data_IF_583602667162
#
_entry.id   IF_583602667162
#
_cell.length_a   1.000
_cell.length_b   1.000
_cell.length_c   1.000
_cell.angle_alpha   90.00
_cell.angle_beta   90.00
_cell.angle_gamma   90.00
#
_symmetry.space_group_name_H-M   'P 1'
#
loop_
_entity.id
_entity.type
_entity.pdbx_description
1 polymer ?
#
# COMPACT_ATOMS: atom_id res chain seq x y z
N UNK A 1 -11.04 7.16 9.41
CA UNK A 1 -10.82 5.42 8.32
C UNK A 1 -10.01 4.51 9.49
N UNK A 2 -10.41 3.22 9.69
CA UNK A 2 -9.76 1.64 10.00
C UNK A 2 -9.24 1.37 9.25
N UNK A 3 -7.75 1.26 9.76
CA UNK A 3 -6.53 0.62 8.89
C UNK A 3 -6.03 -0.70 9.45
N UNK A 4 -6.16 -1.79 8.77
CA UNK A 4 -5.44 -3.02 9.51
C UNK A 4 -4.46 -3.23 8.88
N UNK A 5 -3.09 -3.64 9.60
CA UNK A 5 -2.22 -4.37 8.89
C UNK A 5 -2.31 -5.51 8.58
N UNK A 6 -2.38 -6.29 7.66
CA UNK A 6 -2.32 -8.05 7.38
C UNK A 6 -1.12 -8.88 7.00
N UNK A 7 0.01 -7.98 7.09
CA UNK A 7 1.24 -8.53 6.71
C UNK A 7 2.01 -7.95 5.86
N UNK A 8 3.48 -8.02 5.84
CA UNK A 8 3.86 -7.54 4.40
C UNK A 8 4.20 -6.23 4.00
N UNK A 9 2.97 -6.25 2.89
CA UNK A 9 2.47 -4.99 2.29
C UNK A 9 0.79 -4.71 2.08
N UNK A 10 0.10 -5.63 2.70
CA UNK A 10 -1.01 -5.87 2.98
C UNK A 10 -1.98 -5.22 3.91
N UNK A 11 -2.76 -4.59 3.69
CA UNK A 11 -3.75 -3.61 4.20
C UNK A 11 -5.30 -3.64 3.84
N UNK A 12 -6.13 -3.84 5.05
CA UNK A 12 -7.12 -3.53 4.80
C UNK A 12 -7.74 -1.82 4.88
N UNK A 13 -8.98 -1.62 4.44
CA UNK A 13 -8.52 0.02 4.69
C UNK A 13 -10.56 0.18 5.29
N UNK A 14 -10.83 0.24 6.65
CA UNK A 14 -12.28 0.45 6.34
C UNK A 14 -12.77 2.13 6.09
N UNK A 15 -13.42 1.98 4.96
CA UNK A 15 -14.48 3.99 4.60
C UNK A 15 -15.55 3.89 5.10
N UNK A 16 -16.36 4.51 6.00
CA UNK A 16 -17.69 4.19 6.04
C UNK A 16 -17.97 2.40 6.11
N UNK A 17 -18.87 2.26 5.19
CA UNK A 17 -19.42 0.68 4.88
C UNK A 17 -18.58 0.20 3.68
N UNK A 18 -17.61 0.46 2.99
CA UNK A 18 -16.58 0.25 1.93
C UNK A 18 -15.18 -0.41 2.88
N UNK A 19 -14.99 -1.96 2.22
CA UNK A 19 -13.57 -2.52 2.45
C UNK A 19 -12.82 -2.38 1.12
N UNK A 20 -11.51 -1.97 1.68
CA UNK A 20 -10.60 -1.35 0.37
C UNK A 20 -9.24 -2.12 0.74
N UNK A 21 -9.06 -3.33 0.12
CA UNK A 21 -7.61 -3.79 0.36
C UNK A 21 -6.68 -3.81 -0.59
N UNK A 22 -5.33 -3.40 -0.02
CA UNK A 22 -4.32 -3.14 -0.85
C UNK A 22 -3.24 -4.22 -0.60
N UNK A 23 -2.75 -4.60 -1.98
CA UNK A 23 -1.75 -5.24 -2.51
C UNK A 23 -2.03 -6.81 -1.53
N UNK A 24 -2.73 -7.51 -1.91
CA UNK A 24 -3.03 -8.81 -1.05
C UNK A 24 -2.09 -9.79 -1.25
N UNK A 25 -1.17 -10.40 -0.50
CA UNK A 25 -0.29 -11.28 -0.03
C UNK A 25 -0.75 -12.13 1.34
N UNK A 26 -1.28 -12.75 1.30
CA UNK A 26 -1.95 -13.48 2.32
C UNK A 26 -1.58 -15.05 2.66
N UNK A 27 -1.74 -15.81 1.69
CA UNK A 27 -1.77 -17.09 1.33
C UNK A 27 -0.33 -17.54 1.93
N UNK A 28 0.64 -16.72 0.90
CA UNK A 28 1.72 -17.33 1.30
C UNK A 28 2.44 -16.66 1.62
N UNK A 29 2.37 -15.44 2.63
CA UNK A 29 2.86 -15.22 3.84
C UNK A 29 2.91 -15.58 5.43
N UNK A 30 4.69 -16.10 5.65
CA UNK A 30 4.95 -16.66 6.57
C UNK A 30 4.26 -15.83 7.59
N UNK A 31 4.09 -14.43 7.65
CA UNK A 31 3.92 -13.20 8.70
C UNK A 31 1.75 -13.64 9.08
N UNK A 32 1.33 -13.23 7.80
CA UNK A 32 -0.16 -13.50 7.87
C UNK A 32 -0.61 -14.71 7.88
N UNK A 33 0.09 -15.77 8.90
CA UNK A 33 -0.61 -17.19 8.86
C UNK A 33 -1.88 -16.96 10.03
N UNK A 34 -2.10 -15.95 10.80
CA UNK A 34 -3.18 -16.16 11.61
C UNK A 34 -4.62 -14.89 11.00
N UNK A 35 -4.06 -14.77 9.70
CA UNK A 35 -5.22 -13.88 8.66
C UNK A 35 -5.89 -14.52 8.52
N UNK A 36 -6.95 -14.48 8.60
CA UNK A 36 -8.05 -15.14 8.10
C UNK A 36 -8.89 -14.77 6.79
N UNK A 37 -7.84 -15.19 5.65
CA UNK A 37 -8.58 -14.33 4.48
C UNK A 37 -9.69 -14.54 3.84
N UNK A 38 -10.81 -15.87 4.30
CA UNK A 38 -11.52 -15.91 3.95
C UNK A 38 -13.04 -15.17 4.66
N UNK A 39 -12.51 -14.20 5.82
CA UNK A 39 -13.40 -13.07 6.39
C UNK A 39 -12.95 -12.24 5.96
N UNK A 40 -12.07 -12.05 4.80
CA UNK A 40 -11.45 -10.58 4.22
C UNK A 40 -12.61 -10.54 3.27
N UNK A 41 -13.51 -9.40 3.11
CA UNK A 41 -14.60 -8.92 1.98
C UNK A 41 -14.23 -7.73 1.33
N UNK A 42 -13.72 -6.99 0.24
CA UNK A 42 -12.97 -6.25 -0.23
C UNK A 42 -14.12 -5.85 -1.23
N UNK A 43 -15.02 -4.58 -1.03
CA UNK A 43 -15.05 -3.88 -2.27
C UNK A 43 -14.21 -3.71 -3.39
N UNK A 44 -13.35 -3.18 -2.89
CA UNK A 44 -12.16 -2.97 -3.97
C UNK A 44 -11.42 -3.38 -3.67
N UNK A 45 -10.40 -3.58 -4.88
CA UNK A 45 -8.27 -3.97 -4.37
C UNK A 45 -7.76 -3.23 -5.35
N UNK A 46 -6.53 -2.65 -3.97
CA UNK A 46 -5.72 -1.52 -4.61
C UNK A 46 -4.49 -2.75 -5.48
N UNK A 47 -3.60 -1.90 -5.94
CA UNK A 47 -2.60 -2.40 -6.40
C UNK A 47 -1.32 -1.35 -7.20
N UNK A 48 -0.27 -1.85 -6.18
CA UNK A 48 0.45 -0.78 -6.32
C UNK A 48 1.22 -1.35 -7.33
N UNK A 49 1.75 -2.74 -7.67
CA UNK A 49 2.57 -2.83 -8.68
C UNK A 49 2.32 -4.72 -8.49
N UNK A 50 2.99 -5.24 -9.49
CA UNK A 50 2.27 -6.67 -10.40
C UNK A 50 3.76 -7.63 -9.57
N UNK A 51 4.35 -7.17 -8.47
CA UNK A 51 5.44 -8.35 -7.95
C UNK A 51 4.22 -9.42 -7.42
N UNK A 52 4.87 -10.87 -7.14
CA UNK A 52 3.72 -11.69 -6.60
C UNK A 52 3.22 -11.49 -5.20
N UNK A 53 4.22 -11.13 -3.98
CA UNK A 53 4.05 -10.53 -3.04
C UNK A 53 2.98 -9.24 -2.95
N UNK A 54 2.50 -8.94 -3.98
CA UNK A 54 1.66 -7.93 -3.93
C UNK A 54 0.10 -8.52 -4.26
N UNK A 55 0.03 -9.12 -5.28
CA UNK A 55 -0.83 -9.70 -6.51
C UNK A 55 -1.30 -10.73 -5.81
N UNK A 56 -0.58 -11.76 -4.95
CA UNK A 56 -1.14 -13.46 -4.70
C UNK A 56 -2.33 -14.14 -4.87
N UNK A 57 -3.09 -13.11 -3.63
CA UNK A 57 -4.56 -13.26 -3.57
C UNK A 57 -5.46 -12.29 -4.31
N UNK A 58 -5.11 -11.89 -5.23
CA UNK A 58 -6.16 -10.37 -5.80
C UNK A 58 -6.96 -11.35 -6.81
N UNK A 59 -7.21 -12.52 -7.41
CA UNK A 59 -7.77 -13.48 -8.37
C UNK A 59 -8.87 -13.85 -7.25
N UNK A 60 -8.38 -14.33 -6.15
CA UNK A 60 -9.04 -15.00 -5.59
C UNK A 60 -10.18 -14.21 -4.73
N UNK A 61 -10.00 -13.22 -4.02
CA UNK A 61 -10.80 -12.29 -3.49
C UNK A 61 -11.54 -11.74 -4.30
N UNK A 62 -11.23 -10.73 -5.53
CA UNK A 62 -12.08 -10.66 -6.69
C UNK A 62 -13.13 -11.13 -7.06
N UNK A 63 -13.12 -12.64 -7.13
CA UNK A 63 -13.90 -13.34 -7.85
C UNK A 63 -14.66 -13.94 -6.64
N UNK A 64 -14.46 -13.66 -5.40
CA UNK A 64 -15.43 -14.09 -4.47
C UNK A 64 -16.25 -13.66 -3.94
N UNK A 65 -15.72 -11.88 -3.81
CA UNK A 65 -16.48 -10.48 -3.27
C UNK A 65 -16.60 -9.97 -4.28
N UNK A 66 -16.87 -10.20 -5.66
CA UNK A 66 -17.20 -9.07 -7.20
C UNK A 66 -16.32 -8.39 -6.85
N UNK A 67 -15.21 -7.68 -6.33
CA UNK A 67 -14.69 -6.53 -5.78
C UNK A 67 -14.11 -5.87 -7.37
N UNK A 68 -13.81 -4.44 -7.41
CA UNK A 68 -13.70 -4.06 -8.15
C UNK A 68 -11.97 -3.78 -7.94
N UNK A 69 -11.14 -4.27 -9.01
CA UNK A 69 -9.79 -4.12 -9.22
C UNK A 69 -9.20 -2.88 -9.30
N UNK A 70 -8.50 -1.87 -8.65
CA UNK A 70 -8.00 -0.83 -9.22
C UNK A 70 -6.54 -0.44 -9.62
N UNK A 71 -5.87 -0.41 -10.36
CA UNK A 71 -4.10 0.19 -10.19
C UNK A 71 -4.10 0.69 -11.81
N UNK A 72 -2.85 0.69 -12.40
CA UNK A 72 -2.21 0.69 -13.80
C UNK A 72 -2.87 0.20 -14.73
N UNK A 73 -2.87 1.04 -15.57
CA UNK A 73 -3.94 0.01 -17.09
C UNK A 73 -3.17 -1.60 -17.18
N UNK A 74 -1.99 -1.32 -17.18
CA UNK A 74 -1.62 -2.84 -17.53
C UNK A 74 -2.17 -4.12 -16.53
N UNK A 75 -2.37 -3.76 -15.50
CA UNK A 75 -2.42 -4.83 -14.21
C UNK A 75 -3.63 -4.63 -14.54
N UNK A 76 -4.55 -3.75 -14.64
CA UNK A 76 -6.04 -3.94 -14.41
C UNK A 76 -6.63 -4.68 -15.96
N UNK A 77 -5.98 -4.15 -17.22
CA UNK A 77 -5.85 -5.48 -18.36
C UNK A 77 -5.53 -6.26 -17.78
N UNK A 78 -4.70 -7.20 -17.28
CA UNK A 78 -4.13 -8.34 -16.65
C UNK A 78 -5.44 -9.02 -16.46
N UNK A 79 -6.11 -8.19 -15.44
CA UNK A 79 -7.10 -8.96 -14.81
C UNK A 79 -8.39 -9.30 -15.41
N UNK A 80 -8.35 -8.24 -16.27
CA UNK A 80 -9.97 -7.91 -17.25
C UNK A 80 -9.69 -9.08 -17.93
N UNK A 81 -8.70 -9.72 -18.42
CA UNK A 81 -8.36 -10.59 -19.29
C UNK A 81 -9.05 -12.07 -18.65
N UNK A 82 -9.09 -12.21 -17.62
CA UNK A 82 -9.21 -13.34 -16.80
C UNK A 82 -10.81 -13.06 -16.10
N UNK A 83 -11.56 -12.33 -16.19
CA UNK A 83 -12.90 -11.92 -16.22
C UNK A 83 -13.28 -11.11 -15.18
N UNK A 84 -12.19 -10.38 -14.25
CA UNK A 84 -12.88 -10.32 -13.65
C UNK A 84 -12.98 -8.41 -13.33
N UNK A 85 -13.34 -7.84 -12.61
CA UNK A 85 -13.70 -6.23 -12.54
C UNK A 85 -12.01 -5.69 -12.40
N UNK A 86 -12.54 -4.07 -13.24
CA UNK A 86 -11.66 -3.31 -12.93
C UNK A 86 -11.66 -2.10 -13.25
N UNK A 87 -10.82 -0.89 -12.79
CA UNK A 87 -11.64 0.29 -12.82
C UNK A 87 -9.50 0.95 -12.90
N UNK A 88 -9.06 1.28 -14.65
CA UNK A 88 -7.75 1.21 -14.20
C UNK A 88 -7.49 3.46 -14.47
N UNK A 89 -6.26 3.42 -13.93
CA UNK A 89 -6.05 4.38 -13.75
C UNK A 89 -4.25 4.64 -14.22
N UNK A 90 -3.69 5.82 -14.28
CA UNK A 90 -2.72 5.76 -14.41
C UNK A 90 -2.04 7.48 -13.75
N UNK A 91 -0.45 7.41 -13.78
CA UNK A 91 0.17 8.28 -12.59
C UNK A 91 -0.51 9.67 -12.66
N UNK A 92 -0.86 10.54 -11.94
CA UNK A 92 -1.38 11.72 -11.84
C UNK A 92 -2.54 11.79 -11.96
N UNK A 93 -3.28 10.67 -12.52
CA UNK A 93 -4.69 10.47 -12.38
C UNK A 93 -5.73 10.45 -11.16
N UNK A 94 -6.79 11.03 -10.80
CA UNK A 94 -7.63 10.63 -9.31
C UNK A 94 -9.04 10.42 -10.09
N UNK A 95 -10.03 9.45 -9.24
CA UNK A 95 -11.31 9.00 -9.27
C UNK A 95 -11.83 9.22 -8.09
N UNK A 96 -12.91 9.86 -7.98
CA UNK A 96 -14.00 9.39 -7.10
C UNK A 96 -14.65 7.97 -7.05
N UNK A 97 -14.42 7.67 -6.17
CA UNK A 97 -15.11 6.44 -5.84
C UNK A 97 -16.32 6.30 -4.65
N UNK A 98 -16.73 5.33 -4.32
CA UNK A 98 -17.61 5.41 -3.32
C UNK A 98 -17.18 5.91 -1.74
N UNK A 99 -16.03 5.24 -1.52
CA UNK A 99 -15.52 5.01 -0.48
C UNK A 99 -14.63 6.55 0.02
N UNK A 100 -14.41 7.17 -1.17
CA UNK A 100 -14.10 8.59 -1.21
C UNK A 100 -13.04 8.65 -2.68
N UNK A 101 -12.02 9.82 -2.62
CA UNK A 101 -10.90 9.86 -4.06
C UNK A 101 -9.80 9.33 -3.61
N UNK A 102 -9.60 8.54 -4.96
CA UNK A 102 -8.28 7.89 -5.07
C UNK A 102 -7.29 8.85 -5.97
N UNK A 103 -6.06 9.05 -6.15
CA UNK A 103 -5.06 9.99 -6.24
C UNK A 103 -4.13 8.42 -7.17
N UNK A 104 -3.82 8.51 -8.11
CA UNK A 104 -2.56 7.62 -8.21
C UNK A 104 -1.26 8.16 -8.14
N UNK A 105 -0.06 8.13 -7.95
CA UNK A 105 1.04 8.72 -8.21
C UNK A 105 2.12 7.95 -7.95
N UNK A 106 3.24 8.39 -8.39
CA UNK A 106 4.65 7.63 -8.82
C UNK A 106 5.24 7.06 -7.70
N UNK A 107 5.61 5.77 -8.07
CA UNK A 107 6.89 4.97 -6.94
C UNK A 107 7.89 4.30 -8.30
N UNK A 108 8.80 4.62 -7.63
CA UNK A 108 10.78 3.98 -7.51
C UNK A 108 10.89 2.58 -7.85
N UNK A 109 10.16 1.88 -8.44
CA UNK A 109 10.65 0.37 -8.30
C UNK A 109 10.53 -0.68 -9.71
N UNK A 110 10.41 -1.92 -9.91
CA UNK A 110 9.82 -2.53 -10.75
C UNK A 110 8.42 -3.02 -10.81
N UNK A 111 8.10 -3.64 -11.78
CA UNK A 111 6.57 -3.92 -12.00
C UNK A 111 6.89 -5.16 -13.18
N UNK A 112 6.70 -6.77 -12.24
CA UNK A 112 6.25 -7.97 -13.60
C UNK A 112 5.59 -8.91 -13.13
N UNK A 113 4.61 -9.13 -13.58
CA UNK A 113 4.17 -10.46 -13.14
C UNK A 113 4.62 -11.50 -12.69
N UNK A 114 4.17 -12.70 -12.12
CA UNK A 114 5.10 -14.03 -11.83
C UNK A 114 5.56 -14.99 -13.41
N UNK A 115 4.44 -14.64 -14.35
CA UNK A 115 4.88 -15.43 -15.46
C UNK A 115 5.92 -14.64 -16.87
N UNK A 116 6.46 -13.18 -16.61
CA UNK A 116 7.30 -12.19 -16.79
C UNK A 116 6.64 -11.11 -18.18
N UNK A 117 4.96 -10.94 -17.23
CA UNK A 117 4.56 -10.35 -18.41
C UNK A 117 4.70 -9.00 -18.00
N UNK A 118 4.50 -7.98 -18.57
CA UNK A 118 5.06 -6.52 -17.95
C UNK A 118 3.52 -5.81 -17.29
N UNK A 119 3.92 -5.49 -15.93
CA UNK A 119 2.81 -4.75 -15.13
C UNK A 119 2.86 -3.63 -15.01
N UNK A 120 3.19 -2.85 -16.34
CA UNK A 120 3.36 -1.07 -16.23
C UNK A 120 4.60 -0.33 -15.16
N UNK A 121 4.02 0.63 -15.04
CA UNK A 121 5.09 1.20 -14.18
C UNK A 121 4.43 1.43 -12.49
N UNK A 122 5.16 0.67 -11.69
CA UNK A 122 4.76 1.24 -10.13
C UNK A 122 4.22 2.34 -9.68
N UNK A 123 3.27 2.55 -9.07
CA UNK A 123 2.76 3.56 -7.92
C UNK A 123 2.10 3.09 -6.71
N UNK A 124 2.01 4.49 -6.17
CA UNK A 124 1.44 4.43 -4.60
C UNK A 124 -0.23 5.31 -5.11
N UNK A 125 -0.86 5.26 -3.81
CA UNK A 125 -2.28 5.70 -4.26
C UNK A 125 -2.13 6.97 -2.72
N UNK A 126 -3.14 7.96 -3.14
CA UNK A 126 -3.48 8.78 -1.74
C UNK A 126 -4.79 8.70 -1.74
N UNK A 127 -5.85 8.03 -0.68
CA UNK A 127 -6.81 7.90 -0.24
C UNK A 127 -7.63 9.47 0.89
N UNK A 128 -8.38 9.88 0.16
CA UNK A 128 -9.08 11.38 0.68
C UNK A 128 -10.77 11.01 0.93
N UNK A 129 -11.11 10.75 2.43
CA UNK A 129 -12.38 10.64 2.77
C UNK A 129 -12.41 11.07 4.07
N UNK A 130 -13.61 11.63 4.22
CA UNK A 130 -14.16 11.94 5.91
C UNK A 130 -13.02 13.22 5.92
N UNK A 131 -12.86 13.94 5.49
CA UNK A 131 -11.78 15.19 5.94
C UNK A 131 -9.94 14.38 6.21
N UNK A 132 -10.21 13.12 5.80
CA UNK A 132 -8.76 12.38 6.27
C UNK A 132 -8.48 12.13 4.58
N UNK A 133 -6.80 12.44 5.23
CA UNK A 133 -5.96 11.99 3.69
C UNK A 133 -4.64 10.79 3.78
N UNK A 134 -4.83 9.64 3.58
CA UNK A 134 -3.63 8.42 3.98
C UNK A 134 -2.79 8.63 2.08
N UNK A 135 -1.62 8.60 2.30
CA UNK A 135 -0.60 8.14 1.14
C UNK A 135 -0.11 6.31 1.54
N UNK A 136 -0.31 5.79 0.57
CA UNK A 136 0.65 4.54 0.56
C UNK A 136 1.30 4.19 -0.55
N UNK A 137 2.77 4.41 0.04
CA UNK A 137 3.70 4.35 -0.70
C UNK A 137 3.81 3.18 -1.92
N UNK A 138 3.28 2.43 -1.78
CA UNK A 138 3.59 0.95 -2.84
C UNK A 138 5.33 0.71 -2.40
N UNK A 139 5.65 -0.43 -3.15
CA UNK A 139 7.30 -0.20 -3.35
C UNK A 139 8.18 0.33 -3.78
N UNK A 140 8.93 1.33 -3.42
CA UNK A 140 9.84 2.46 -3.85
C UNK A 140 10.91 2.96 -3.27
N UNK A 141 12.22 3.23 -4.17
CA UNK A 141 13.19 4.22 -3.48
C UNK A 141 12.55 5.40 -3.01
N UNK A 142 13.27 6.28 -2.19
CA UNK A 142 13.12 7.91 -1.95
C UNK A 142 13.34 8.49 -3.21
N UNK A 143 12.06 9.66 -3.33
CA UNK A 143 11.66 10.09 -5.17
C UNK A 143 11.17 11.58 -4.49
N UNK A 144 11.88 12.57 -5.43
CA UNK A 144 11.74 13.90 -5.30
C UNK A 144 10.03 14.35 -5.71
N UNK A 145 9.62 13.53 -6.48
CA UNK A 145 8.11 13.03 -6.72
C UNK A 145 7.53 13.28 -5.52
N UNK A 146 8.12 12.48 -4.15
CA UNK A 146 6.95 13.05 -2.89
C UNK A 146 6.81 14.23 -2.40
N UNK A 147 7.34 15.08 -2.69
CA UNK A 147 7.22 16.49 -3.03
C UNK A 147 6.46 17.28 -3.62
N UNK A 148 5.99 16.48 -4.39
CA UNK A 148 5.00 17.47 -4.75
C UNK A 148 3.44 16.92 -4.09
N UNK A 149 3.03 16.21 -3.28
CA UNK A 149 2.05 14.98 -2.62
C UNK A 149 1.28 16.65 -1.62
N UNK A 150 2.36 17.54 -0.97
CA UNK A 150 1.50 17.95 0.13
C UNK A 150 1.87 19.67 -0.32
N UNK A 151 1.80 19.88 -1.94
CA UNK A 151 1.00 20.76 -2.60
C UNK A 151 -0.42 21.05 -2.87
N UNK A 152 -0.83 19.69 -2.61
CA UNK A 152 -2.33 19.62 -2.39
C UNK A 152 -2.99 18.33 -1.60
N UNK A 153 -2.47 17.84 -0.58
CA UNK A 153 -2.68 16.81 0.37
C UNK A 153 -2.53 17.35 1.40
N UNK A 154 -2.58 17.36 2.36
CA UNK A 154 -2.05 17.40 3.70
C UNK A 154 -2.60 16.25 4.05
N UNK A 155 -1.60 15.25 4.57
CA UNK A 155 -1.56 13.37 4.94
C UNK A 155 -2.37 13.46 6.35
N UNK A 156 -2.81 12.87 7.21
CA UNK A 156 -3.26 12.36 8.59
C UNK A 156 -2.15 10.96 8.72
N UNK A 157 -1.77 10.49 7.79
CA UNK A 157 -1.37 8.95 7.87
C UNK A 157 0.07 8.90 6.38
N UNK A 158 1.14 8.73 6.60
CA UNK A 158 1.69 7.72 5.85
C UNK A 158 2.15 6.33 5.66
N UNK A 159 1.93 5.25 4.71
CA UNK A 159 2.16 3.72 4.84
C UNK A 159 3.88 4.09 3.76
N UNK A 160 4.72 4.02 4.77
CA UNK A 160 5.88 3.60 3.70
C UNK A 160 6.82 2.41 4.38
N UNK A 161 7.43 2.08 2.94
CA UNK A 161 8.35 0.55 3.19
C UNK A 161 9.28 1.14 4.10
N UNK A 162 9.80 0.26 4.63
CA UNK A 162 10.87 0.47 5.93
C UNK A 162 12.09 -0.68 6.52
N UNK A 163 11.82 -1.65 5.08
CA UNK A 163 12.78 -3.01 4.87
C UNK A 163 13.55 -2.78 4.29
N UNK A 164 14.41 -1.63 3.73
CA UNK A 164 15.48 -1.47 3.02
C UNK A 164 15.70 -2.65 2.01
N UNK A 165 16.93 -3.17 0.92
CA UNK A 165 17.71 -4.00 0.16
C UNK A 165 16.46 -3.62 -0.96
N UNK A 166 15.11 -3.70 -1.03
CA UNK A 166 14.07 -3.67 -2.04
C UNK A 166 13.53 -2.71 -2.18
N UNK A 167 13.47 -1.32 -1.38
CA UNK A 167 12.57 -0.57 -1.09
C UNK A 167 13.35 0.48 -0.33
N UNK A 168 12.40 1.53 0.09
CA UNK A 168 13.81 2.40 1.47
C UNK A 168 13.66 1.82 2.83
N UNK A 169 14.86 2.02 3.37
CA UNK A 169 15.15 1.98 4.62
C UNK A 169 14.11 2.71 5.39
N UNK A 170 14.08 2.60 6.54
CA UNK A 170 13.43 3.92 7.76
C UNK A 170 14.50 4.88 7.31
N UNK A 171 15.85 4.91 7.03
CA UNK A 171 16.42 6.24 7.24
C UNK A 171 15.95 7.37 5.69
N UNK A 172 15.45 6.58 4.76
CA UNK A 172 15.35 7.00 3.49
C UNK A 172 13.92 7.23 3.90
N UNK A 173 13.05 6.71 4.73
CA UNK A 173 11.55 6.73 4.89
C UNK A 173 11.36 8.08 5.81
N UNK A 174 12.58 8.11 7.11
CA UNK A 174 12.77 9.72 7.18
C UNK A 174 12.37 10.59 6.97
N UNK A 175 13.22 10.63 5.62
CA UNK A 175 13.49 11.78 4.41
C UNK A 175 12.19 11.73 3.77
N UNK A 176 11.46 10.66 3.38
CA UNK A 176 10.44 10.70 2.53
C UNK A 176 9.09 11.16 3.37
N UNK A 177 9.08 11.42 5.02
CA UNK A 177 8.10 11.98 5.78
C UNK A 177 8.47 13.41 5.30
N UNK A 178 9.86 13.71 5.38
CA UNK A 178 10.22 15.44 5.31
C UNK A 178 9.23 16.07 3.91
N UNK A 179 9.78 15.13 3.14
CA UNK A 179 9.33 15.19 1.59
C UNK A 179 7.83 15.32 1.42
N UNK A 180 6.60 14.33 2.06
CA UNK A 180 5.44 14.37 1.99
C UNK A 180 4.64 15.58 3.36
N UNK A 181 5.45 15.83 3.87
CA UNK A 181 5.06 16.81 5.13
C UNK A 181 4.23 16.04 6.43
N UNK A 182 4.17 14.71 6.64
CA UNK A 182 3.61 13.61 7.11
C UNK A 182 4.77 13.34 8.45
N UNK A 183 4.12 13.72 9.56
CA UNK A 183 5.27 12.86 10.73
C UNK A 183 4.94 12.02 11.31
N UNK A 184 3.29 10.94 10.90
CA UNK A 184 2.76 10.20 11.47
C UNK A 184 2.60 8.77 10.35
N UNK A 185 3.92 8.14 10.02
CA UNK A 185 4.19 7.47 9.33
C UNK A 185 3.48 5.51 10.56
N UNK A 186 3.33 4.57 9.28
CA UNK A 186 2.63 3.19 9.70
C UNK A 186 4.18 2.24 8.59
N UNK A 187 5.04 2.40 9.19
CA UNK A 187 5.99 0.98 8.39
C UNK A 187 5.29 -0.40 7.89
N UNK A 188 5.48 -0.87 7.13
CA UNK A 188 5.24 -1.75 6.67
C UNK A 188 6.22 -2.17 5.11
N UNK A 189 6.12 -3.49 4.85
CA UNK A 189 7.02 -4.50 3.80
C UNK A 189 8.67 -4.64 4.69
N UNK A 190 8.55 -4.60 5.49
CA UNK A 190 9.66 -5.43 6.66
C UNK A 190 9.53 -6.82 7.02
N UNK A 191 10.85 -7.45 7.48
CA UNK A 191 10.83 -8.52 8.61
C UNK A 191 10.28 -9.78 7.73
N UNK A 192 9.62 -10.06 6.98
CA UNK A 192 8.67 -10.91 6.15
C UNK A 192 9.93 -12.19 5.23
N UNK A 193 10.96 -11.86 4.59
CA UNK A 193 12.23 -12.29 4.35
C UNK A 193 13.37 -11.43 4.53
N UNK A 194 14.03 -12.65 4.63
CA UNK A 194 15.43 -12.47 5.59
C UNK A 194 16.37 -11.20 5.15
N UNK A 195 16.20 -10.53 3.73
CA UNK A 195 16.72 -10.00 3.16
C UNK A 195 15.69 -8.57 3.52
N UNK A 196 14.82 -8.52 4.38
CA UNK A 196 14.50 -7.06 4.57
C UNK A 196 14.10 -7.08 6.08
N UNK A 197 14.57 -8.23 7.01
CA UNK A 197 14.90 -7.97 8.19
C UNK A 197 15.34 -6.25 9.05
N UNK A 198 15.00 -5.95 9.85
CA UNK A 198 15.38 -4.81 10.23
C UNK A 198 15.09 -4.46 11.92
N UNK A 199 15.95 -3.58 12.70
CA UNK A 199 16.00 -3.50 14.12
C UNK A 199 14.79 -2.21 14.24
N UNK A 200 13.50 -3.30 14.24
CA UNK A 200 12.36 -2.18 14.24
C UNK A 200 12.82 -1.57 15.78
N UNK A 201 13.23 -1.53 17.15
CA UNK A 201 13.36 -0.79 17.77
C UNK A 201 14.39 0.60 17.39
N UNK A 202 15.40 0.05 16.59
CA UNK A 202 15.98 1.10 16.27
C UNK A 202 15.06 2.42 15.40
N UNK A 203 14.41 1.38 14.62
CA UNK A 203 13.71 2.71 13.46
C UNK A 203 12.70 3.24 14.03
N UNK A 204 12.05 2.70 14.92
CA UNK A 204 10.89 3.80 16.24
C UNK A 204 11.96 4.86 16.77
N UNK A 205 13.17 4.81 17.16
CA UNK A 205 14.00 5.23 17.95
C UNK A 205 14.53 6.73 17.13
N UNK A 206 14.87 6.08 15.79
CA UNK A 206 15.37 7.11 14.77
C UNK A 206 14.30 8.04 14.47
N UNK A 207 13.49 7.85 14.04
CA UNK A 207 12.02 8.37 13.60
C UNK A 207 11.93 9.42 14.88
N UNK A 208 12.02 8.81 15.95
CA UNK A 208 11.67 9.65 17.86
C UNK A 208 13.15 11.26 17.74
N UNK A 209 14.31 10.47 17.22
CA UNK A 209 14.86 11.76 17.16
C UNK A 209 14.96 13.32 16.02
N UNK A 210 14.24 12.78 15.26
CA UNK A 210 13.48 13.86 14.24
C UNK A 210 12.00 14.36 14.72
N UNK A 211 11.20 13.79 16.19
CA UNK A 211 9.96 14.28 16.40
C UNK A 211 8.77 13.98 15.17
N UNK A 212 9.04 12.78 14.99
CA UNK A 212 8.16 11.82 14.00
C UNK A 212 7.83 10.20 14.51
N UNK A 213 6.13 10.33 14.11
CA UNK A 213 5.85 8.90 14.73
C UNK A 213 5.78 7.56 14.34
N UNK A 214 6.76 6.61 14.56
CA UNK A 214 6.60 5.24 13.12
C UNK A 214 6.02 4.77 14.17
N UNK A 215 4.68 4.35 13.76
CA UNK A 215 3.81 3.26 13.93
C UNK A 215 4.33 1.57 13.55
N UNK A 216 4.30 1.04 14.36
CA UNK A 216 4.77 -0.76 14.07
C UNK A 216 3.74 -1.56 14.71
N UNK A 217 2.64 -2.35 13.67
CA UNK A 217 1.88 -2.86 14.72
C UNK A 217 1.75 -4.34 13.71
N UNK A 218 1.90 -5.79 14.43
CA UNK A 218 1.35 -7.07 14.00
C UNK A 218 0.12 -7.42 13.17
N UNK A 219 0.18 -8.29 12.41
CA UNK A 219 -0.81 -8.88 11.36
C UNK A 219 -2.12 -8.77 12.40
N UNK A 220 -3.65 -8.31 11.96
CA UNK A 220 -4.37 -8.12 12.17
C UNK A 220 -4.78 -7.20 13.23
N UNK A 221 -3.55 -6.46 13.59
CA UNK A 221 -3.77 -4.79 15.06
C UNK A 221 -4.37 -4.20 13.77
N UNK A 222 -4.59 -2.91 14.11
CA UNK A 222 -5.11 -1.43 13.32
C UNK A 222 -4.71 -0.17 14.06
N UNK A 223 -4.68 0.99 13.26
CA UNK A 223 -4.79 2.16 14.05
C UNK A 223 -6.18 2.55 13.46
N UNK A 224 -6.98 3.78 13.86
CA UNK A 224 -7.67 4.57 13.27
C UNK A 224 -7.01 6.15 13.35
N UNK A 225 -7.85 7.09 12.22
CA UNK A 225 -7.24 8.32 11.54
C UNK A 225 -8.90 8.93 11.54
#
# INVERSE_FOLDING_TARGET
MKITFLGHATLEIKINEFSVVVDPFISGNPFASEVDIENLKPDFILITHAHQDHILDVEKLAKENDSIIISNFEIVNHFQNKGLKGHPMNHGGKWNFDFGELKYVNAIHTSTFPDGANGGQPGGFIISANNKSIYIAGDTALTFDMKIIPLKYNLDLAVLPIGDNFTMGYEDAILASDFIKCDKILGYHFDTFGLIEIDQSKAVEEFKKVNKELIIIKPNEYITI
#
